data_IF_933475144204
#
_entry.id   IF_933475144204
#
_cell.length_a   1.000
_cell.length_b   1.000
_cell.length_c   1.000
_cell.angle_alpha   90.00
_cell.angle_beta   90.00
_cell.angle_gamma   90.00
#
_symmetry.space_group_name_H-M   'P 1'
#
loop_
_entity.id
_entity.type
_entity.pdbx_description
1 polymer ?
#
# COMPACT_ATOMS: atom_id res chain seq x y z
N UNK A 1 42.05 -22.43 -25.53
CA UNK A 1 41.60 -21.79 -24.38
C UNK A 1 40.12 -20.89 -25.00
N UNK A 2 39.01 -20.92 -24.95
CA UNK A 2 37.43 -20.92 -25.20
C UNK A 2 37.41 -19.77 -24.29
N UNK A 3 37.28 -18.36 -24.48
CA UNK A 3 36.38 -17.47 -24.43
C UNK A 3 34.45 -17.23 -24.49
N UNK A 4 34.53 -17.07 -23.61
CA UNK A 4 33.08 -15.94 -23.51
C UNK A 4 32.20 -16.51 -21.75
N UNK A 5 32.69 -14.98 -21.32
CA UNK A 5 31.58 -14.79 -20.37
C UNK A 5 31.86 -13.31 -19.99
N UNK A 6 31.08 -12.27 -21.08
CA UNK A 6 30.84 -11.08 -20.43
C UNK A 6 29.42 -10.88 -20.47
N UNK A 7 29.53 -11.03 -19.23
CA UNK A 7 28.08 -10.60 -18.83
C UNK A 7 27.97 -8.40 -19.32
N UNK A 8 27.18 -8.61 -20.23
CA UNK A 8 26.37 -7.13 -20.65
C UNK A 8 25.71 -6.93 -19.52
N UNK A 9 26.50 -5.74 -18.94
CA UNK A 9 25.55 -4.73 -17.98
C UNK A 9 25.55 -3.52 -18.87
N UNK A 10 25.06 -2.93 -19.49
CA UNK A 10 25.08 -1.47 -20.22
C UNK A 10 24.04 -0.63 -19.24
N UNK A 11 23.88 0.10 -18.59
CA UNK A 11 23.23 1.27 -17.81
C UNK A 11 23.43 2.47 -18.28
N UNK A 12 23.02 3.44 -19.23
CA UNK A 12 23.38 4.13 -19.62
C UNK A 12 22.86 5.12 -18.82
N UNK A 13 23.17 6.25 -18.18
CA UNK A 13 23.21 7.83 -17.48
C UNK A 13 22.59 9.02 -18.48
N UNK A 14 21.71 9.34 -19.03
CA UNK A 14 21.79 10.41 -19.21
C UNK A 14 22.08 11.59 -19.23
N UNK A 15 23.56 12.58 -19.54
CA UNK A 15 24.20 13.15 -18.81
C UNK A 15 24.03 15.09 -19.13
N UNK A 16 22.63 15.18 -19.23
CA UNK A 16 22.32 16.02 -19.66
C UNK A 16 21.96 17.71 -18.84
N UNK A 17 22.00 16.76 -17.56
CA UNK A 17 21.87 17.63 -16.10
C UNK A 17 23.47 17.88 -15.02
N UNK A 18 23.71 19.39 -14.72
CA UNK A 18 25.19 18.92 -14.55
C UNK A 18 25.50 18.92 -12.68
N UNK A 19 24.35 18.27 -12.34
CA UNK A 19 24.25 18.22 -10.85
C UNK A 19 24.17 16.25 -10.14
N UNK A 20 23.92 15.35 -11.55
CA UNK A 20 23.69 14.08 -11.02
C UNK A 20 25.12 13.34 -10.76
N UNK A 21 25.03 12.98 -9.67
CA UNK A 21 25.94 12.14 -8.55
C UNK A 21 25.58 10.39 -9.14
N UNK A 22 26.26 9.34 -9.71
CA UNK A 22 26.12 8.72 -9.13
C UNK A 22 27.39 7.95 -8.36
N UNK A 23 27.32 7.63 -7.13
CA UNK A 23 28.41 6.78 -6.01
C UNK A 23 28.22 5.72 -6.25
N UNK A 24 29.41 5.02 -6.74
CA UNK A 24 29.57 3.37 -6.11
C UNK A 24 30.34 3.05 -5.42
N UNK A 25 30.19 2.47 -3.90
CA UNK A 25 30.85 2.43 -3.24
C UNK A 25 30.32 1.18 -2.40
N UNK A 26 31.09 0.06 -2.98
CA UNK A 26 30.34 -1.28 -2.40
C UNK A 26 29.16 -1.63 -2.69
N UNK A 27 28.18 -2.63 -2.07
CA UNK A 27 26.98 -3.45 -2.19
C UNK A 27 25.63 -2.07 -2.27
N UNK A 28 26.04 -1.14 -2.54
CA UNK A 28 25.24 0.58 -2.19
C UNK A 28 25.20 1.08 -3.49
N UNK A 29 24.01 0.94 -4.42
CA UNK A 29 23.90 1.85 -5.07
C UNK A 29 23.20 2.67 -5.11
N UNK A 30 23.39 4.00 -5.02
CA UNK A 30 22.46 5.33 -5.13
C UNK A 30 22.76 6.37 -6.17
N UNK A 31 21.78 6.24 -7.09
CA UNK A 31 21.20 7.88 -8.07
C UNK A 31 20.39 8.69 -7.28
N UNK A 32 21.37 10.11 -7.38
CA UNK A 32 20.61 11.13 -6.63
C UNK A 32 20.50 12.37 -7.75
N UNK A 33 19.31 12.35 -8.31
CA UNK A 33 19.05 13.31 -9.53
C UNK A 33 18.01 14.93 -8.28
N UNK A 34 17.95 16.17 -8.98
CA UNK A 34 17.07 17.08 -8.16
C UNK A 34 15.52 16.42 -7.60
N UNK A 35 15.44 16.16 -7.08
CA UNK A 35 14.07 15.77 -6.70
C UNK A 35 13.44 13.97 -6.66
N UNK A 36 14.40 13.26 -6.96
CA UNK A 36 14.35 11.82 -7.30
C UNK A 36 15.67 11.09 -6.82
N UNK A 37 15.49 10.06 -5.59
CA UNK A 37 16.74 9.30 -5.04
C UNK A 37 15.56 7.86 -5.32
N UNK A 38 16.93 7.45 -6.05
CA UNK A 38 16.78 5.78 -5.92
C UNK A 38 18.21 5.35 -5.17
N UNK A 39 18.07 4.36 -4.34
CA UNK A 39 18.80 3.82 -3.14
C UNK A 39 18.56 2.05 -3.03
N UNK A 40 19.68 1.33 -3.37
CA UNK A 40 19.73 -0.07 -2.28
C UNK A 40 20.77 -0.03 -1.40
N UNK A 41 20.55 -0.57 -0.30
CA UNK A 41 21.45 -0.58 1.01
C UNK A 41 22.38 -2.25 0.60
N UNK A 42 21.84 -3.13 0.70
CA UNK A 42 22.54 -4.31 0.53
C UNK A 42 21.48 -5.54 -0.01
N UNK A 43 22.12 -6.62 -0.86
CA UNK A 43 21.41 -7.37 -1.73
C UNK A 43 20.38 -8.36 -1.12
N UNK A 44 19.37 -8.66 -1.05
CA UNK A 44 18.35 -9.39 -0.08
C UNK A 44 17.89 -9.34 0.97
N UNK A 45 18.62 -8.29 1.58
CA UNK A 45 18.44 -8.37 3.30
C UNK A 45 17.94 -6.55 3.46
N UNK A 46 18.78 -5.95 2.58
CA UNK A 46 18.78 -4.31 2.65
C UNK A 46 17.35 -3.65 2.53
N UNK A 47 16.79 -2.50 2.97
CA UNK A 47 16.43 -1.49 2.40
C UNK A 47 16.35 -1.43 0.69
N UNK A 48 15.39 -0.95 -0.35
CA UNK A 48 15.21 -0.96 -1.60
C UNK A 48 14.75 0.59 -1.39
N UNK A 49 14.55 1.54 -2.01
CA UNK A 49 13.77 2.81 -1.79
C UNK A 49 13.77 3.87 -3.04
N UNK A 50 12.70 4.37 -3.37
CA UNK A 50 12.76 4.96 -4.20
C UNK A 50 12.19 6.41 -3.32
N UNK A 51 12.49 7.42 -3.03
CA UNK A 51 12.02 8.82 -2.65
C UNK A 51 11.83 10.13 -3.44
N UNK A 52 10.72 11.21 -3.17
CA UNK A 52 10.29 12.37 -4.59
C UNK A 52 10.82 13.24 -3.30
N UNK A 53 10.28 14.43 -4.05
CA UNK A 53 10.70 15.48 -3.17
C UNK A 53 12.04 15.78 -2.42
N UNK A 54 13.28 15.02 -3.19
CA UNK A 54 14.38 15.09 -2.29
C UNK A 54 14.97 16.24 -1.95
N UNK A 55 15.75 16.70 -1.00
CA UNK A 55 16.66 18.00 -1.04
C UNK A 55 17.97 17.85 -1.81
N UNK A 56 18.32 19.26 -2.87
CA UNK A 56 19.17 18.67 -3.40
C UNK A 56 21.02 18.56 -2.59
N UNK A 57 20.91 19.15 -1.69
CA UNK A 57 21.60 19.38 -0.84
C UNK A 57 21.75 18.13 0.24
N UNK A 58 20.55 17.84 1.34
CA UNK A 58 20.80 16.81 1.94
C UNK A 58 20.26 15.29 1.04
N UNK A 59 21.64 14.61 1.10
CA UNK A 59 21.79 13.02 0.77
C UNK A 59 21.89 12.18 1.99
N UNK A 60 21.50 13.02 2.92
CA UNK A 60 21.18 11.98 3.89
C UNK A 60 19.81 12.37 5.20
N UNK A 61 19.23 11.43 5.95
CA UNK A 61 18.10 12.32 6.84
C UNK A 61 16.73 12.00 6.24
N UNK A 62 15.94 12.22 7.50
CA UNK A 62 14.23 12.68 7.01
C UNK A 62 13.96 13.45 6.27
N UNK A 63 13.52 13.97 5.26
CA UNK A 63 12.61 15.38 4.85
C UNK A 63 11.52 15.58 5.71
N UNK A 64 10.85 16.29 5.90
CA UNK A 64 9.86 16.45 6.39
C UNK A 64 9.10 16.60 4.68
N UNK A 65 7.62 15.85 4.56
CA UNK A 65 7.26 16.04 4.13
C UNK A 65 7.43 15.31 2.26
N UNK A 66 8.57 14.58 2.78
CA UNK A 66 9.10 13.38 1.70
C UNK A 66 8.21 12.20 1.00
N UNK A 67 7.76 11.69 0.61
CA UNK A 67 7.08 10.53 0.07
C UNK A 67 8.22 9.41 -0.30
N UNK A 68 7.78 8.06 -0.01
CA UNK A 68 9.48 7.00 -0.38
C UNK A 68 7.93 5.87 -0.36
N UNK A 69 8.56 5.33 -1.34
CA UNK A 69 7.79 4.01 -1.82
C UNK A 69 9.27 2.83 -2.03
N UNK A 70 8.96 1.87 -0.77
CA UNK A 70 10.22 1.30 -0.20
C UNK A 70 10.14 0.04 0.03
N UNK A 71 11.10 -1.13 -0.04
CA UNK A 71 10.90 -1.92 0.61
C UNK A 71 11.69 -2.02 1.85
N UNK A 72 11.48 -2.12 3.68
CA UNK A 72 12.44 -2.05 4.53
C UNK A 72 13.01 -3.17 4.36
N UNK A 73 14.26 -3.44 5.33
CA UNK A 73 15.30 -4.57 5.22
C UNK A 73 14.40 -5.60 6.32
N UNK A 74 15.24 -6.77 6.12
CA UNK A 74 14.83 -8.21 6.79
C UNK A 74 14.88 -8.16 8.43
N UNK A 75 15.28 -7.33 8.74
CA UNK A 75 15.32 -6.87 10.23
C UNK A 75 14.93 -5.58 10.71
N UNK A 76 13.96 -5.14 9.57
CA UNK A 76 12.42 -4.34 10.34
C UNK A 76 11.54 -4.59 11.24
N UNK A 77 11.30 -4.29 12.21
CA UNK A 77 9.97 -4.70 13.00
C UNK A 77 8.56 -4.34 12.45
N UNK A 78 8.38 -3.30 11.72
CA UNK A 78 7.23 -3.00 10.92
C UNK A 78 7.24 -3.32 9.58
N UNK A 79 6.65 -4.44 8.69
CA UNK A 79 6.62 -5.15 7.81
C UNK A 79 8.20 -4.94 7.28
N UNK A 80 8.99 -6.05 7.86
CA UNK A 80 10.35 -6.27 7.27
C UNK A 80 10.13 -7.36 5.62
N UNK A 81 11.01 -6.62 4.65
CA UNK A 81 10.61 -7.15 3.06
C UNK A 81 9.52 -6.89 2.54
N UNK A 82 8.55 -6.10 3.01
CA UNK A 82 7.20 -6.02 2.59
C UNK A 82 7.69 -4.62 1.50
N UNK A 83 6.30 -4.55 1.32
CA UNK A 83 6.15 -2.92 0.37
C UNK A 83 5.64 -2.22 1.07
N UNK A 84 5.84 -0.57 1.42
CA UNK A 84 5.24 0.49 1.79
C UNK A 84 5.19 1.72 1.22
N UNK A 85 4.30 2.68 1.11
CA UNK A 85 3.89 4.14 0.57
C UNK A 85 3.74 4.50 1.66
N UNK A 86 4.76 5.73 1.98
CA UNK A 86 4.33 6.55 3.28
C UNK A 86 5.07 7.84 3.14
N UNK A 87 5.23 8.89 4.26
CA UNK A 87 6.07 9.65 4.59
C UNK A 87 7.20 8.97 4.87
N UNK A 88 8.71 9.55 4.94
CA UNK A 88 9.56 9.44 5.34
C UNK A 88 9.83 9.42 6.82
N UNK A 89 9.13 10.17 7.41
CA UNK A 89 9.05 10.75 8.85
C UNK A 89 7.84 9.54 9.66
N UNK A 90 7.11 8.73 8.71
CA UNK A 90 6.08 8.19 9.49
C UNK A 90 6.60 6.18 8.90
N UNK A 91 7.68 6.51 8.26
CA UNK A 91 8.11 4.86 7.70
C UNK A 91 8.41 4.06 9.09
N UNK A 92 8.16 4.36 9.99
CA UNK A 92 8.56 3.52 11.49
C UNK A 92 7.17 3.28 12.00
N UNK A 93 6.30 3.83 11.52
CA UNK A 93 4.71 3.95 12.24
C UNK A 93 3.85 2.61 11.31
N UNK A 94 3.48 1.52 12.08
CA UNK A 94 2.73 0.71 11.53
C UNK A 94 1.50 1.37 11.18
N UNK A 95 1.23 2.56 12.34
CA UNK A 95 -0.61 2.98 11.76
C UNK A 95 -0.74 3.92 10.61
N UNK A 96 0.45 3.97 9.44
CA UNK A 96 0.79 4.80 8.83
C UNK A 96 0.84 5.02 7.47
N UNK A 97 0.61 5.15 6.07
CA UNK A 97 0.65 4.80 4.71
C UNK A 97 -0.06 3.53 4.37
N UNK A 98 0.13 3.54 3.05
CA UNK A 98 0.06 2.07 2.25
C UNK A 98 0.64 0.75 2.47
N UNK A 99 0.36 -0.52 3.01
CA UNK A 99 1.76 -1.93 3.26
C UNK A 99 1.33 -2.79 2.93
N UNK A 100 1.73 -3.38 1.51
CA UNK A 100 1.42 -5.25 1.64
C UNK A 100 2.72 -5.93 2.58
N UNK A 101 2.55 -6.75 3.11
CA UNK A 101 3.09 -8.06 4.10
C UNK A 101 4.28 -8.80 2.98
N UNK A 102 5.26 -8.89 3.83
CA UNK A 102 6.37 -9.67 3.35
C UNK A 102 5.96 -11.27 2.24
N UNK A 103 4.96 -11.16 2.69
CA UNK A 103 3.81 -12.64 2.05
C UNK A 103 3.20 -12.43 0.77
N UNK A 104 2.92 -10.85 0.88
CA UNK A 104 2.25 -10.48 -0.23
C UNK A 104 0.58 -10.79 0.15
N UNK A 105 0.21 -11.35 1.21
CA UNK A 105 -0.94 -11.59 1.87
C UNK A 105 -1.94 -10.60 2.67
N UNK A 106 -1.31 -9.67 2.51
CA UNK A 106 -2.22 -8.87 3.33
C UNK A 106 -1.59 -7.02 2.86
N UNK A 107 -2.77 -6.22 2.63
CA UNK A 107 -2.93 -5.41 2.47
C UNK A 107 -3.65 -4.32 3.48
N UNK A 108 -2.82 -3.02 3.88
CA UNK A 108 -3.45 -1.99 4.55
C UNK A 108 -3.30 -1.11 4.42
N UNK A 109 -4.04 0.09 5.00
CA UNK A 109 -3.89 1.23 4.57
C UNK A 109 -4.14 1.90 5.75
N UNK A 110 -3.08 3.41 6.97
CA UNK A 110 -3.33 3.79 7.92
C UNK A 110 -3.33 2.70 9.24
N UNK A 111 -3.16 1.41 8.92
CA UNK A 111 -3.20 0.31 9.98
C UNK A 111 -4.44 -0.43 10.04
N UNK A 112 -5.49 -0.10 8.99
CA UNK A 112 -6.65 -1.12 9.00
C UNK A 112 -6.42 -1.68 7.90
N UNK A 113 -6.75 -3.21 7.67
CA UNK A 113 -6.52 -4.24 6.83
C UNK A 113 -7.42 -4.03 5.88
N UNK A 114 -7.43 -3.81 4.95
CA UNK A 114 -8.07 -3.33 3.61
C UNK A 114 -8.08 -4.64 2.69
N UNK A 115 -7.51 -5.90 2.58
CA UNK A 115 -7.88 -7.17 1.89
C UNK A 115 -6.24 -8.50 2.51
N UNK A 116 -6.84 -9.13 2.41
CA UNK A 116 -5.95 -10.37 3.12
C UNK A 116 -6.31 -11.40 3.87
N UNK A 117 -6.04 -12.19 3.82
CA UNK A 117 -6.57 -14.23 3.87
C UNK A 117 -6.94 -13.99 5.71
N UNK A 118 -8.10 -14.72 5.51
CA UNK A 118 -8.69 -14.46 7.22
C UNK A 118 -9.07 -13.17 8.04
N UNK A 119 -9.37 -11.96 6.59
CA UNK A 119 -9.66 -10.80 7.42
C UNK A 119 -10.99 -10.95 6.98
N UNK A 120 -11.29 -11.09 8.67
CA UNK A 120 -13.28 -11.41 9.30
C UNK A 120 -13.62 -9.87 9.19
N UNK A 121 -13.88 -9.32 7.60
CA UNK A 121 -14.63 -8.01 8.03
C UNK A 121 -14.45 -7.11 6.85
N UNK A 122 -14.33 -7.13 5.82
CA UNK A 122 -14.12 -6.37 4.73
C UNK A 122 -14.17 -6.55 3.20
N UNK A 123 -14.41 -8.00 3.08
CA UNK A 123 -15.11 -9.19 1.79
C UNK A 123 -14.46 -10.54 1.62
N UNK A 124 -15.08 -11.23 3.26
CA UNK A 124 -15.22 -12.20 2.66
C UNK A 124 -15.75 -12.54 1.29
N UNK A 125 -14.72 -13.02 0.42
CA UNK A 125 -15.11 -13.37 -1.27
C UNK A 125 -16.08 -12.84 -1.97
N UNK A 126 -15.78 -11.42 -2.04
CA UNK A 126 -16.07 -10.08 -3.12
C UNK A 126 -16.90 -9.11 -3.10
N UNK A 127 -16.77 -8.93 -1.48
CA UNK A 127 -17.89 -7.35 -1.07
C UNK A 127 -16.85 -6.56 -1.62
N UNK A 128 -17.52 -5.57 -2.61
CA UNK A 128 -17.16 -4.41 -2.97
C UNK A 128 -17.40 -3.08 -1.68
N UNK A 129 -16.43 -2.78 -0.82
CA UNK A 129 -16.48 -1.24 -0.26
C UNK A 129 -17.11 0.00 -1.10
N UNK A 130 -18.35 0.24 -0.30
CA UNK A 130 -18.91 1.60 -1.27
C UNK A 130 -18.54 2.53 -0.12
N UNK A 131 -17.78 3.68 -0.72
CA UNK A 131 -17.75 4.99 0.41
C UNK A 131 -19.20 5.54 0.60
N UNK A 132 -18.95 6.14 1.99
CA UNK A 132 -19.74 6.54 3.16
C UNK A 132 -20.84 7.26 2.37
N UNK A 133 -22.41 6.83 2.78
CA UNK A 133 -23.65 7.10 2.44
C UNK A 133 -25.13 6.11 2.00
N UNK A 134 -24.69 5.17 1.43
CA UNK A 134 -25.61 3.99 1.04
C UNK A 134 -24.75 2.95 0.71
N UNK A 135 -24.80 1.84 1.86
CA UNK A 135 -24.94 0.58 1.59
C UNK A 135 -25.83 -0.55 1.20
N UNK A 136 -25.33 -0.56 -0.13
CA UNK A 136 -26.14 -1.63 -0.62
C UNK A 136 -25.56 -3.30 -0.30
N UNK A 137 -25.55 -3.76 0.35
CA UNK A 137 -26.03 -4.80 1.32
C UNK A 137 -25.28 -6.38 0.33
N UNK A 138 -24.97 -6.33 -0.85
CA UNK A 138 -25.07 -7.45 -1.44
C UNK A 138 -24.34 -8.85 -1.17
N UNK A 139 -23.69 -9.08 0.21
CA UNK A 139 -23.07 -10.30 0.55
C UNK A 139 -23.61 -11.19 1.61
N UNK A 140 -23.08 -12.33 1.69
CA UNK A 140 -23.73 -13.36 2.61
C UNK A 140 -24.34 -13.16 3.71
N UNK A 141 -25.88 -13.06 4.20
CA UNK A 141 -26.29 -13.06 5.40
C UNK A 141 -26.31 -11.51 5.95
N UNK A 142 -26.97 -10.48 5.37
CA UNK A 142 -27.31 -9.27 6.06
C UNK A 142 -28.52 -9.22 6.99
N UNK A 143 -28.27 -9.21 8.19
CA UNK A 143 -29.06 -9.25 9.04
C UNK A 143 -29.49 -8.06 9.27
N UNK A 144 -28.64 -6.74 9.09
CA UNK A 144 -28.84 -5.26 9.59
C UNK A 144 -29.99 -4.93 9.00
N UNK A 145 -30.86 -4.05 9.44
CA UNK A 145 -31.55 -3.55 9.37
C UNK A 145 -31.81 -2.06 8.74
N UNK A 146 -30.45 -1.43 7.99
CA UNK A 146 -29.95 -0.70 8.05
C UNK A 146 -30.05 -0.18 6.87
N UNK A 147 -30.31 -1.02 5.53
CA UNK A 147 -30.55 -0.95 4.24
C UNK A 147 -31.77 -1.04 3.70
N UNK A 148 -32.09 -0.87 2.64
CA UNK A 148 -33.05 -0.97 1.59
C UNK A 148 -33.55 -2.42 1.02
N UNK A 149 -32.46 -2.85 0.84
CA UNK A 149 -33.03 -4.50 1.05
C UNK A 149 -31.61 -5.10 1.51
N UNK A 150 -31.89 -6.44 2.15
CA UNK A 150 -31.04 -7.14 2.62
C UNK A 150 -31.01 -8.88 2.33
N UNK A 151 -30.48 -9.73 2.70
CA UNK A 151 -30.30 -11.13 2.27
C UNK A 151 -30.02 -12.03 3.06
N UNK A 152 -30.80 -13.44 3.19
CA UNK A 152 -29.78 -14.42 4.39
C UNK A 152 -29.97 -15.61 3.86
N UNK A 153 -28.90 -15.39 2.65
CA UNK A 153 -27.98 -16.29 1.48
C UNK A 153 -28.92 -16.88 1.06
N UNK A 154 -30.22 -17.14 1.08
CA UNK A 154 -31.19 -18.04 0.20
C UNK A 154 -32.48 -16.76 -0.88
N UNK A 155 -32.87 -15.67 -0.15
CA UNK A 155 -33.66 -14.66 -0.32
C UNK A 155 -32.97 -13.31 -0.62
N UNK A 156 -33.87 -12.18 -1.68
CA UNK A 156 -33.62 -10.81 -1.29
C UNK A 156 -34.53 -10.65 -0.86
N UNK A 157 -34.82 -9.49 0.19
CA UNK A 157 -36.07 -8.76 1.16
C UNK A 157 -35.29 -7.33 0.60
N UNK A 158 -36.81 -6.81 0.55
CA UNK A 158 -36.79 -5.39 0.37
C UNK A 158 -37.74 -4.58 1.22
N UNK A 159 -37.24 -3.61 1.79
CA UNK A 159 -37.95 -3.05 3.18
C UNK A 159 -38.94 -2.77 2.62
N UNK A 160 -40.07 -3.07 3.05
CA UNK A 160 -41.45 -1.86 2.85
C UNK A 160 -41.38 -0.64 3.90
N UNK A 161 -41.78 0.15 3.92
CA UNK A 161 -42.61 1.46 4.51
C UNK A 161 -43.48 1.32 5.11
N UNK A 162 -43.61 1.14 6.35
CA UNK A 162 -44.78 0.88 6.96
C UNK A 162 -46.06 1.44 6.67
N UNK A 163 -47.05 0.91 6.76
CA UNK A 163 -48.21 1.53 6.30
C UNK A 163 -49.20 2.19 7.36
N UNK A 164 -49.87 2.66 7.94
CA UNK A 164 -50.28 3.36 9.21
C UNK A 164 -52.24 2.73 8.64
N UNK A 165 -52.64 1.89 8.84
CA UNK A 165 -53.94 1.66 8.41
C UNK A 165 -54.87 2.41 10.06
N UNK A 166 -55.96 3.28 9.19
CA UNK A 166 -56.71 4.18 10.33
C UNK A 166 -57.88 3.08 10.92
N UNK A 167 -58.36 3.01 12.26
CA UNK A 167 -58.81 1.77 13.09
C UNK A 167 -60.30 2.18 12.49
N UNK A 168 -60.92 1.42 11.78
CA UNK A 168 -62.39 1.60 11.86
C UNK A 168 -63.19 1.57 13.14
N UNK A 169 -64.06 2.48 13.94
CA UNK A 169 -64.38 2.49 15.02
C UNK A 169 -65.78 1.41 15.07
N UNK A 170 -66.35 0.56 16.13
CA UNK A 170 -67.22 -0.16 15.67
C UNK A 170 -68.93 0.43 15.60
#
# INVERSE_FOLDING_TARGET
MVRDSQLMTEFIVDRNSSSSSSQLSGSEYQLTVDDLRISRTVESTGSAEIQLGCSKTANTGKIAVQWAISSPPSNYFNNPLGFIIVLTPDASDASRGLRISEDGNTLSFNGSVIAGIGTTGSASSGSVNYSAGNALLWDINSFGTEGGFYSDGAKIYRRAKPITLGSIPP
#
